data_IF_583712576054
#
_entry.id   IF_583712576054
#
_cell.length_a   1.000
_cell.length_b   1.000
_cell.length_c   1.000
_cell.angle_alpha   90.00
_cell.angle_beta   90.00
_cell.angle_gamma   90.00
#
_symmetry.space_group_name_H-M   'P 1'
#
loop_
_entity.id
_entity.type
_entity.pdbx_description
1 polymer ?
#
# COMPACT_ATOMS: atom_id res chain seq x y z
N UNK A 1 -19.44 -29.42 -22.68
CA UNK A 1 -19.11 -28.29 -22.37
C UNK A 1 -19.42 -27.01 -20.85
N UNK A 2 -19.97 -28.01 -19.78
CA UNK A 2 -20.23 -27.48 -18.93
C UNK A 2 -18.72 -27.14 -17.65
N UNK A 3 -18.10 -28.34 -17.82
CA UNK A 3 -16.81 -28.76 -17.51
C UNK A 3 -15.60 -27.96 -17.80
N UNK A 4 -15.53 -27.35 -19.03
CA UNK A 4 -14.80 -25.88 -19.82
C UNK A 4 -15.24 -24.98 -18.82
N UNK A 5 -16.88 -24.42 -18.84
CA UNK A 5 -17.45 -23.43 -18.16
C UNK A 5 -16.59 -22.93 -16.81
N UNK A 6 -17.29 -24.21 -16.13
CA UNK A 6 -16.68 -24.05 -14.43
C UNK A 6 -15.06 -24.21 -14.45
N UNK A 7 -14.11 -24.41 -15.16
CA UNK A 7 -12.59 -24.50 -14.74
C UNK A 7 -12.47 -23.14 -15.35
N UNK A 8 -12.76 -22.63 -16.49
CA UNK A 8 -12.24 -21.58 -16.49
C UNK A 8 -12.81 -20.32 -16.07
N UNK A 9 -13.64 -20.26 -15.33
CA UNK A 9 -14.06 -18.69 -14.39
C UNK A 9 -14.58 -19.13 -13.46
N UNK A 10 -14.31 -20.76 -13.23
CA UNK A 10 -14.44 -21.14 -11.46
C UNK A 10 -15.73 -20.76 -10.88
N UNK A 11 -16.76 -21.00 -11.58
CA UNK A 11 -17.96 -20.71 -11.38
C UNK A 11 -19.00 -22.22 -11.64
N UNK A 12 -19.13 -22.96 -11.00
CA UNK A 12 -19.63 -24.04 -11.13
C UNK A 12 -21.00 -24.70 -11.21
N UNK A 13 -21.97 -23.74 -10.04
CA UNK A 13 -23.20 -23.30 -10.26
C UNK A 13 -23.85 -23.30 -11.45
N UNK A 14 -23.09 -21.69 -11.76
CA UNK A 14 -23.54 -21.29 -12.93
C UNK A 14 -23.16 -21.64 -14.23
N UNK A 15 -22.42 -23.03 -14.31
CA UNK A 15 -21.90 -23.68 -15.62
C UNK A 15 -23.06 -24.29 -15.81
N UNK A 16 -23.42 -25.68 -14.91
CA UNK A 16 -24.13 -26.79 -14.11
C UNK A 16 -25.37 -25.97 -14.72
N UNK A 17 -26.22 -24.46 -14.44
CA UNK A 17 -27.40 -24.25 -14.76
C UNK A 17 -27.83 -23.71 -16.00
N UNK A 18 -26.80 -23.02 -16.56
CA UNK A 18 -26.70 -22.52 -17.71
C UNK A 18 -26.87 -23.10 -18.61
N UNK A 19 -26.02 -24.72 -18.80
CA UNK A 19 -25.94 -25.53 -19.37
C UNK A 19 -27.95 -26.83 -19.35
N UNK A 20 -27.88 -27.00 -17.93
CA UNK A 20 -29.11 -27.45 -17.49
C UNK A 20 -30.54 -26.45 -18.75
N UNK A 21 -30.21 -25.71 -18.22
CA UNK A 21 -31.21 -24.59 -18.74
C UNK A 21 -31.18 -24.80 -20.63
N UNK A 22 -30.29 -24.06 -21.07
CA UNK A 22 -29.89 -24.05 -22.63
C UNK A 22 -30.35 -25.27 -23.20
N UNK A 23 -30.07 -26.34 -22.80
CA UNK A 23 -30.71 -28.31 -23.46
C UNK A 23 -31.50 -28.56 -23.04
N UNK A 24 -32.09 -27.65 -21.63
CA UNK A 24 -33.47 -28.41 -21.89
C UNK A 24 -33.24 -29.38 -20.93
N UNK A 25 -31.87 -30.23 -20.57
CA UNK A 25 -31.78 -31.72 -19.96
C UNK A 25 -31.40 -31.51 -18.85
N UNK A 26 -32.13 -31.41 -17.48
CA UNK A 26 -32.76 -31.23 -16.38
C UNK A 26 -32.43 -32.76 -15.70
N UNK A 27 -32.64 -33.96 -16.67
CA UNK A 27 -32.42 -35.48 -16.13
C UNK A 27 -30.87 -35.92 -16.37
N UNK A 28 -29.81 -34.86 -16.56
CA UNK A 28 -28.48 -34.84 -16.85
C UNK A 28 -27.74 -34.63 -15.62
N UNK A 29 -28.93 -33.58 -14.82
CA UNK A 29 -28.25 -32.84 -13.62
C UNK A 29 -26.74 -33.28 -12.48
N UNK A 30 -27.22 -34.69 -12.61
CA UNK A 30 -26.22 -35.20 -11.61
C UNK A 30 -24.91 -35.26 -12.56
N UNK A 31 -24.83 -36.27 -13.75
CA UNK A 31 -23.75 -35.93 -14.12
C UNK A 31 -23.15 -34.39 -14.53
N UNK A 32 -23.79 -33.82 -14.73
CA UNK A 32 -23.12 -32.23 -14.96
C UNK A 32 -22.48 -31.95 -13.58
N UNK A 33 -23.10 -31.79 -12.44
CA UNK A 33 -22.69 -31.87 -11.45
C UNK A 33 -20.95 -32.21 -10.90
N UNK A 34 -21.19 -33.45 -11.28
CA UNK A 34 -19.70 -34.66 -11.18
C UNK A 34 -18.64 -33.65 -12.14
N UNK A 35 -18.87 -33.58 -13.24
CA UNK A 35 -17.89 -32.86 -14.52
C UNK A 35 -17.44 -31.13 -13.49
N UNK A 36 -18.80 -30.78 -13.56
CA UNK A 36 -18.08 -29.51 -12.96
C UNK A 36 -17.09 -29.13 -11.76
N UNK A 37 -17.78 -29.98 -10.78
CA UNK A 37 -16.66 -29.78 -9.56
C UNK A 37 -15.75 -30.59 -9.84
N UNK A 38 -15.64 -31.82 -10.76
CA UNK A 38 -13.69 -32.02 -11.23
C UNK A 38 -12.94 -31.17 -11.93
N UNK A 39 -13.94 -30.58 -12.81
CA UNK A 39 -13.00 -29.41 -13.86
C UNK A 39 -12.69 -28.56 -12.50
N UNK A 40 -13.74 -28.23 -11.83
CA UNK A 40 -13.22 -26.47 -10.69
C UNK A 40 -12.36 -26.96 -10.21
N UNK A 41 -12.37 -28.41 -9.27
CA UNK A 41 -11.04 -28.73 -8.47
C UNK A 41 -9.74 -28.76 -9.06
N UNK A 42 -9.86 -29.84 -10.45
CA UNK A 42 -8.22 -29.48 -11.36
C UNK A 42 -8.17 -28.41 -11.74
N UNK A 43 -8.84 -27.46 -11.87
CA UNK A 43 -8.40 -25.74 -12.60
C UNK A 43 -8.25 -25.17 -11.51
N UNK A 44 -8.54 -25.20 -10.19
CA UNK A 44 -8.25 -24.31 -8.99
C UNK A 44 -7.18 -24.87 -8.20
N UNK A 45 -6.83 -26.27 -8.69
CA UNK A 45 -5.40 -26.50 -8.08
C UNK A 45 -3.83 -26.35 -8.69
N UNK A 46 -4.42 -26.05 -10.09
CA UNK A 46 -3.08 -25.34 -11.53
C UNK A 46 -3.38 -23.92 -11.64
N UNK A 47 -4.17 -23.40 -11.56
CA UNK A 47 -4.46 -21.84 -11.44
C UNK A 47 -5.06 -21.69 -10.41
N UNK A 48 -4.93 -20.37 -10.17
CA UNK A 48 -5.41 -19.87 -8.93
C UNK A 48 -6.65 -18.85 -9.22
N UNK A 49 -6.43 -18.06 -9.77
CA UNK A 49 -6.82 -17.13 -10.78
C UNK A 49 -8.22 -17.20 -11.90
N UNK A 50 -9.40 -17.25 -11.73
CA UNK A 50 -10.20 -17.52 -12.99
C UNK A 50 -9.83 -16.52 -14.27
N UNK A 51 -9.74 -16.66 -15.09
CA UNK A 51 -9.88 -16.12 -16.40
C UNK A 51 -9.80 -14.36 -16.51
N UNK A 52 -11.05 -14.39 -15.76
CA UNK A 52 -11.22 -12.88 -15.64
C UNK A 52 -10.38 -11.99 -14.44
N UNK A 53 -10.09 -12.91 -13.59
CA UNK A 53 -9.07 -12.18 -12.28
C UNK A 53 -7.10 -12.54 -12.62
N UNK A 54 -7.22 -13.08 -13.78
CA UNK A 54 -5.66 -13.34 -14.18
C UNK A 54 -5.68 -11.92 -14.83
N UNK A 55 -6.41 -11.74 -15.35
CA UNK A 55 -5.81 -10.07 -16.43
C UNK A 55 -5.86 -8.95 -15.53
N UNK A 56 -6.61 -9.22 -14.35
CA UNK A 56 -6.35 -7.74 -13.42
C UNK A 56 -5.16 -8.02 -12.33
N UNK A 57 -4.87 -9.94 -12.20
CA UNK A 57 -4.02 -9.94 -11.16
C UNK A 57 -2.24 -9.15 -11.94
N UNK A 58 -2.53 -9.99 -13.69
CA UNK A 58 -1.07 -9.38 -14.04
C UNK A 58 -1.36 -8.10 -13.89
N UNK A 59 -2.27 -7.06 -14.32
CA UNK A 59 -2.15 -5.63 -13.95
C UNK A 59 -1.88 -5.09 -12.57
N UNK A 60 -1.36 -5.70 -12.00
CA UNK A 60 -1.38 -5.18 -10.23
C UNK A 60 -2.64 -4.97 -9.43
N UNK A 61 -3.69 -4.97 -10.22
CA UNK A 61 -5.10 -4.53 -9.70
C UNK A 61 -5.72 -5.33 -9.22
N UNK A 62 -5.53 -6.90 -8.74
CA UNK A 62 -5.83 -7.86 -7.53
C UNK A 62 -5.81 -7.46 -6.85
N UNK A 63 -7.07 -6.44 -6.41
CA UNK A 63 -7.77 -6.70 -5.11
C UNK A 63 -7.49 -8.04 -4.49
N UNK A 64 -6.18 -8.11 -3.76
CA UNK A 64 -6.12 -9.31 -2.94
C UNK A 64 -7.42 -9.21 -2.12
N UNK A 65 -7.46 -10.68 -1.33
CA UNK A 65 -8.08 -10.66 -0.20
C UNK A 65 -7.92 -9.63 0.99
N UNK A 66 -6.69 -9.40 0.86
CA UNK A 66 -5.51 -8.12 1.43
C UNK A 66 -5.88 -7.40 1.22
N UNK A 67 -6.70 -6.65 2.51
CA UNK A 67 -7.43 -5.05 2.38
C UNK A 67 -6.29 -4.07 2.48
N UNK A 68 -5.63 -4.12 3.28
CA UNK A 68 -4.19 -3.20 3.68
C UNK A 68 -3.65 -3.23 2.76
N UNK A 69 -2.60 -4.18 2.12
CA UNK A 69 -1.40 -4.11 0.84
C UNK A 69 -2.23 -3.09 -0.10
N UNK A 70 -3.62 -3.30 -0.56
CA UNK A 70 -4.56 -3.00 -1.81
C UNK A 70 -4.47 -1.07 -1.27
N UNK A 71 -4.63 -0.76 0.08
CA UNK A 71 -4.96 0.65 0.32
C UNK A 71 -3.73 1.31 0.11
N UNK A 72 -2.35 0.73 0.71
CA UNK A 72 -0.91 1.15 0.95
C UNK A 72 -0.40 1.16 -1.00
N UNK A 73 -0.78 0.40 -1.62
CA UNK A 73 -0.31 0.43 -2.84
C UNK A 73 -1.33 1.62 -3.46
N UNK A 74 -2.02 2.39 -3.08
CA UNK A 74 -2.57 3.86 -3.42
C UNK A 74 -2.40 4.86 -3.00
N UNK A 75 -1.40 4.64 -1.98
CA UNK A 75 -1.29 6.10 -1.33
C UNK A 75 0.10 6.47 -1.94
N UNK A 76 -0.20 7.67 -2.86
CA UNK A 76 0.90 8.31 -2.97
C UNK A 76 2.16 8.86 -2.39
N UNK A 77 3.60 8.85 -2.26
CA UNK A 77 3.93 9.24 -1.27
C UNK A 77 4.47 10.66 -0.98
N UNK A 78 3.83 11.38 -2.30
CA UNK A 78 3.94 13.09 -2.05
C UNK A 78 2.79 13.64 -1.52
N UNK A 79 1.40 12.73 -1.29
CA UNK A 79 0.59 12.98 -0.15
C UNK A 79 0.87 12.49 1.14
N UNK A 80 1.96 11.98 1.63
CA UNK A 80 2.34 11.89 2.46
C UNK A 80 3.55 12.78 3.07
N UNK A 81 4.12 13.19 2.36
CA UNK A 81 5.97 13.84 2.60
C UNK A 81 5.22 15.23 2.95
N UNK A 82 5.21 15.58 4.69
CA UNK A 82 5.13 16.86 4.88
C UNK A 82 6.20 17.79 4.05
N UNK A 83 5.77 18.87 3.51
CA UNK A 83 7.06 19.96 2.79
C UNK A 83 6.94 21.26 3.65
N UNK A 84 6.43 21.42 4.36
CA UNK A 84 6.54 22.19 5.52
C UNK A 84 7.17 21.99 7.10
N UNK A 85 8.57 22.04 6.82
CA UNK A 85 9.38 22.21 7.64
C UNK A 85 9.92 23.30 8.47
N UNK A 86 10.47 23.62 9.54
CA UNK A 86 11.12 24.34 9.90
C UNK A 86 12.84 24.01 9.51
N UNK A 87 13.54 25.06 8.98
CA UNK A 87 15.33 24.91 8.27
C UNK A 87 15.56 25.45 9.28
N UNK A 88 17.31 25.40 9.72
CA UNK A 88 17.85 26.21 10.25
C UNK A 88 19.41 26.40 9.47
N UNK A 89 19.59 27.23 9.38
CA UNK A 89 20.72 28.00 8.31
C UNK A 89 22.17 27.31 9.41
N UNK A 90 23.22 26.81 8.00
CA UNK A 90 24.26 26.47 8.72
C UNK A 90 24.84 27.61 9.82
N UNK A 91 25.00 28.76 9.79
CA UNK A 91 25.89 29.93 9.70
C UNK A 91 24.39 30.88 10.64
N UNK A 92 23.34 30.19 11.09
CA UNK A 92 22.18 31.11 12.31
C UNK A 92 22.98 30.96 12.92
N UNK A 93 22.38 32.63 13.89
CA UNK A 93 22.79 32.58 15.33
C UNK A 93 22.44 31.74 16.32
N UNK A 94 22.76 31.87 17.25
CA UNK A 94 22.06 30.16 18.20
C UNK A 94 21.08 31.10 18.55
N UNK A 95 20.87 32.00 19.51
CA UNK A 95 19.86 32.76 20.04
C UNK A 95 18.69 32.62 18.88
N UNK A 96 19.06 32.94 17.48
CA UNK A 96 18.01 32.90 16.62
C UNK A 96 17.22 31.62 16.49
N UNK A 97 18.00 30.22 17.04
CA UNK A 97 17.49 28.79 16.84
C UNK A 97 17.15 29.06 18.04
N UNK A 98 17.52 29.33 19.18
CA UNK A 98 16.51 28.96 20.61
C UNK A 98 15.48 29.57 20.44
N UNK A 99 15.24 30.39 19.71
CA UNK A 99 13.56 31.37 19.57
C UNK A 99 12.99 30.34 18.33
N UNK A 100 13.84 29.89 18.06
CA UNK A 100 12.74 29.15 16.83
C UNK A 100 12.58 28.07 17.82
N UNK A 101 12.88 27.01 18.03
CA UNK A 101 13.11 26.13 19.13
C UNK A 101 12.21 26.27 20.16
N UNK A 102 12.16 26.87 20.32
CA UNK A 102 11.21 28.00 21.57
C UNK A 102 9.55 27.87 21.20
N UNK A 103 9.35 28.32 19.94
CA UNK A 103 7.90 28.16 19.19
C UNK A 103 7.50 26.95 18.41
N UNK A 104 8.28 25.98 18.25
CA UNK A 104 8.34 24.54 17.17
C UNK A 104 7.99 23.65 18.29
N UNK A 105 6.98 22.28 17.79
CA UNK A 105 6.76 21.19 18.27
C UNK A 105 7.62 20.49 17.52
N UNK A 106 8.36 20.72 16.24
CA UNK A 106 9.23 19.92 16.17
C UNK A 106 10.64 19.03 16.53
N UNK A 107 10.48 17.99 15.95
CA UNK A 107 11.28 17.43 16.96
C UNK A 107 13.10 17.11 16.04
N UNK A 108 13.09 16.66 15.14
CA UNK A 108 14.22 17.36 13.59
C UNK A 108 14.23 18.35 13.24
N UNK A 109 15.24 18.87 13.30
CA UNK A 109 15.49 19.72 12.46
C UNK A 109 16.23 19.98 11.11
N UNK A 110 15.62 20.18 9.82
CA UNK A 110 16.99 19.98 8.46
C UNK A 110 18.29 21.57 8.68
N UNK A 111 19.05 20.92 8.97
CA UNK A 111 20.33 21.60 8.07
C UNK A 111 20.47 22.07 6.57
N UNK A 112 20.51 23.33 6.48
CA UNK A 112 20.32 23.95 5.04
C UNK A 112 21.36 24.45 4.91
N UNK A 113 22.28 24.14 3.75
CA UNK A 113 22.93 25.72 3.01
C UNK A 113 22.16 26.89 2.77
N UNK A 114 23.33 27.98 2.03
CA UNK A 114 22.54 29.17 1.74
C UNK A 114 21.87 28.96 0.24
N UNK A 115 22.53 28.03 -0.40
CA UNK A 115 21.46 27.35 -2.01
C UNK A 115 20.47 26.15 -1.62
N UNK A 116 20.62 26.32 0.21
CA UNK A 116 18.97 25.04 0.14
C UNK A 116 19.60 24.18 -0.64
N UNK A 117 20.54 23.61 0.11
CA UNK A 117 20.91 21.90 0.21
C UNK A 117 20.61 21.65 1.62
N UNK A 118 20.55 20.51 1.74
CA UNK A 118 20.39 19.90 2.98
C UNK A 118 21.66 19.20 3.30
N UNK A 119 22.14 19.92 3.97
CA UNK A 119 23.80 19.43 5.22
C UNK A 119 23.81 18.38 6.29
N UNK A 120 22.40 18.75 6.65
CA UNK A 120 22.36 17.27 7.62
C UNK A 120 20.97 17.85 8.62
N UNK A 121 20.76 16.65 9.80
CA UNK A 121 19.52 16.97 10.41
C UNK A 121 20.29 16.91 12.15
N UNK A 122 19.42 17.84 12.62
CA UNK A 122 19.93 17.60 14.07
C UNK A 122 18.47 17.82 14.89
N UNK A 123 18.43 17.09 15.86
CA UNK A 123 17.14 17.08 16.50
C UNK A 123 17.84 18.11 18.16
N UNK A 124 15.95 18.08 18.44
CA UNK A 124 15.83 19.06 19.62
C UNK A 124 16.50 18.98 21.16
N UNK A 125 16.86 17.59 20.82
CA UNK A 125 17.42 17.17 22.31
C UNK A 125 18.72 17.86 22.06
N UNK A 126 19.63 17.20 21.46
CA UNK A 126 20.98 17.80 21.17
C UNK A 126 20.83 19.53 20.93
N UNK A 127 19.90 20.00 20.39
CA UNK A 127 20.26 21.48 20.72
C UNK A 127 20.12 21.88 21.85
N UNK A 128 19.10 21.66 22.67
CA UNK A 128 18.53 22.00 23.73
C UNK A 128 19.98 22.07 25.19
N UNK A 129 20.36 20.98 24.92
CA UNK A 129 21.50 20.92 25.80
C UNK A 129 23.23 22.02 25.35
N UNK A 130 23.22 21.78 24.31
CA UNK A 130 24.12 23.01 23.87
C UNK A 130 23.59 24.53 23.77
N UNK A 131 22.38 24.76 24.16
CA UNK A 131 22.07 26.36 24.60
C UNK A 131 22.05 26.13 26.05
N UNK A 132 21.70 25.16 26.44
CA UNK A 132 21.61 25.28 27.99
C UNK A 132 23.41 25.77 28.50
N UNK A 133 24.36 24.86 27.93
CA UNK A 133 25.44 24.65 28.34
C UNK A 133 26.40 26.18 28.40
N UNK A 134 25.62 26.56 26.96
CA UNK A 134 26.29 27.59 26.71
C UNK A 134 25.91 29.01 27.74
N UNK A 135 24.67 29.40 27.99
CA UNK A 135 23.92 30.24 28.81
C UNK A 135 24.64 30.62 30.52
N UNK A 136 24.84 29.47 30.83
CA UNK A 136 26.08 29.18 31.94
C UNK A 136 26.95 29.20 31.99
N UNK A 137 27.61 29.73 31.27
CA UNK A 137 28.97 30.23 31.16
C UNK A 137 29.37 31.75 30.95
N UNK A 138 28.53 32.64 30.46
CA UNK A 138 27.96 34.12 31.03
C UNK A 138 27.97 34.65 32.42
N UNK A 139 28.20 33.73 33.59
CA UNK A 139 27.97 34.31 34.67
C UNK A 139 29.41 34.05 35.01
#
# INVERSE_FOLDING_TARGET
>A
MAGILSGLFHAPLTAIFLIAEITGGYDLMIPLMIVASVSFAVSKRFEKHSLDVKNLARKGNVFTSNKDTNILCKLEIEDLVKKVYLIVEANQDLENVAELLAHSDQVIFGVVSDDNELEGLVYFNDIREVIFEHGNRDE
#
